data_IF_026110919735
#
_entry.id   IF_026110919735
#
_cell.length_a   1.000
_cell.length_b   1.000
_cell.length_c   1.000
_cell.angle_alpha   90.00
_cell.angle_beta   90.00
_cell.angle_gamma   90.00
#
_symmetry.space_group_name_H-M   'P 1'
#
loop_
_entity.id
_entity.type
_entity.pdbx_description
1 polymer ?
#
# COMPACT_ATOMS: atom_id res chain seq x y z
N UNK A 1 32.30 -26.21 -22.85
CA UNK A 1 31.74 -27.92 -22.50
C UNK A 1 31.23 -27.37 -24.27
N UNK A 2 31.79 -28.23 -25.26
CA UNK A 2 31.25 -28.26 -26.54
C UNK A 2 29.83 -28.83 -26.89
N UNK A 3 28.90 -27.80 -27.10
CA UNK A 3 27.78 -27.91 -28.02
C UNK A 3 27.22 -29.65 -27.67
N UNK A 4 27.45 -30.19 -26.38
CA UNK A 4 27.06 -31.94 -25.69
C UNK A 4 25.82 -32.19 -26.10
N UNK A 5 25.15 -32.46 -27.11
CA UNK A 5 23.79 -32.94 -27.51
C UNK A 5 24.39 -34.68 -27.16
N UNK A 6 23.00 -35.27 -26.46
CA UNK A 6 21.93 -34.87 -25.41
C UNK A 6 22.69 -33.95 -24.51
N UNK A 7 21.81 -33.32 -23.75
CA UNK A 7 22.80 -32.24 -22.62
C UNK A 7 21.90 -33.42 -21.35
N UNK A 8 22.70 -33.23 -20.10
CA UNK A 8 22.43 -34.51 -19.40
C UNK A 8 21.50 -34.24 -18.32
N UNK A 9 21.11 -35.16 -17.69
CA UNK A 9 20.31 -34.87 -16.84
C UNK A 9 20.17 -34.04 -15.43
N UNK A 10 21.61 -33.84 -15.41
CA UNK A 10 21.38 -33.10 -14.56
C UNK A 10 23.04 -32.27 -14.45
N UNK A 11 23.15 -31.49 -14.63
CA UNK A 11 24.39 -30.54 -14.91
C UNK A 11 24.34 -30.05 -13.42
N UNK A 12 25.84 -30.07 -12.42
CA UNK A 12 26.52 -29.82 -11.52
C UNK A 12 27.73 -28.36 -11.85
N UNK A 13 28.00 -27.22 -11.61
CA UNK A 13 29.31 -26.45 -11.66
C UNK A 13 29.61 -25.77 -10.38
N UNK A 14 30.97 -25.76 -10.18
CA UNK A 14 31.30 -25.02 -9.26
C UNK A 14 33.00 -24.59 -9.74
N UNK A 15 32.53 -23.21 -10.43
CA UNK A 15 33.59 -22.94 -10.97
C UNK A 15 34.12 -21.36 -9.99
N UNK A 16 35.20 -22.01 -10.10
CA UNK A 16 36.14 -20.28 -9.02
C UNK A 16 37.15 -19.73 -9.67
N UNK A 17 36.96 -19.53 -11.79
CA UNK A 17 37.67 -19.36 -11.87
C UNK A 17 37.66 -18.43 -12.83
N UNK A 18 38.26 -17.48 -13.07
CA UNK A 18 37.81 -16.45 -14.60
C UNK A 18 37.77 -16.82 -15.50
N UNK A 19 37.74 -17.60 -16.20
CA UNK A 19 37.95 -18.32 -17.20
C UNK A 19 36.04 -18.93 -17.56
N UNK A 20 35.73 -18.40 -18.73
CA UNK A 20 34.46 -18.14 -19.16
C UNK A 20 34.08 -19.62 -19.58
N UNK A 21 33.07 -20.17 -18.56
CA UNK A 21 32.26 -21.93 -18.93
C UNK A 21 31.58 -21.48 -19.88
N UNK A 22 31.20 -21.54 -21.54
CA UNK A 22 30.14 -21.45 -22.19
C UNK A 22 29.47 -23.14 -22.37
N UNK A 23 28.31 -22.95 -22.58
CA UNK A 23 27.13 -24.16 -23.14
C UNK A 23 26.76 -24.78 -22.29
N UNK A 24 26.60 -24.56 -21.05
CA UNK A 24 25.96 -24.84 -19.69
C UNK A 24 25.01 -26.13 -19.86
N UNK A 25 24.05 -26.69 -20.16
CA UNK A 25 22.76 -27.13 -20.53
C UNK A 25 22.58 -28.30 -19.43
N UNK A 26 21.26 -28.78 -18.89
CA UNK A 26 20.66 -29.90 -18.52
C UNK A 26 19.00 -29.94 -18.80
N UNK A 27 18.82 -31.30 -18.88
CA UNK A 27 17.19 -31.66 -19.03
C UNK A 27 16.30 -31.58 -18.04
N UNK A 28 16.75 -31.49 -16.41
CA UNK A 28 16.04 -31.76 -15.67
C UNK A 28 16.73 -30.44 -14.53
N UNK A 29 17.74 -30.88 -14.15
CA UNK A 29 18.11 -30.00 -13.21
C UNK A 29 19.80 -29.41 -13.58
N UNK A 30 19.45 -28.32 -13.03
CA UNK A 30 20.70 -27.37 -13.32
C UNK A 30 21.47 -26.84 -11.90
N UNK A 31 22.35 -27.13 -11.38
CA UNK A 31 23.10 -26.55 -10.75
C UNK A 31 24.71 -25.83 -10.63
N UNK A 32 24.46 -24.33 -10.33
CA UNK A 32 25.48 -23.44 -10.71
C UNK A 32 26.01 -22.53 -9.75
N UNK A 33 26.96 -22.59 -9.09
CA UNK A 33 27.73 -21.98 -8.41
C UNK A 33 29.39 -21.02 -8.75
N UNK A 34 28.97 -19.89 -8.87
CA UNK A 34 30.29 -19.02 -8.95
C UNK A 34 31.00 -18.62 -7.96
N UNK A 35 31.83 -18.57 -8.51
CA UNK A 35 33.41 -18.13 -6.89
C UNK A 35 33.18 -16.53 -7.55
N UNK A 36 34.37 -16.34 -7.21
CA UNK A 36 34.12 -14.37 -6.69
C UNK A 36 35.13 -13.55 -8.23
N UNK A 37 35.11 -14.68 -9.27
CA UNK A 37 35.24 -13.85 -10.77
C UNK A 37 34.97 -14.80 -11.87
N UNK A 38 33.76 -15.91 -11.22
CA UNK A 38 33.09 -16.88 -12.55
C UNK A 38 32.59 -15.95 -13.29
N UNK A 39 32.57 -16.53 -14.74
CA UNK A 39 32.18 -16.11 -15.94
C UNK A 39 31.05 -17.83 -16.88
N UNK A 40 29.84 -17.73 -16.17
CA UNK A 40 29.19 -18.73 -16.47
C UNK A 40 28.38 -18.29 -17.72
N UNK A 41 27.63 -18.67 -19.04
CA UNK A 41 27.33 -18.99 -20.04
C UNK A 41 25.94 -19.99 -19.92
N UNK A 42 25.32 -19.79 -19.37
CA UNK A 42 24.13 -20.97 -19.48
C UNK A 42 23.66 -21.11 -20.95
N UNK A 43 23.55 -22.07 -21.94
CA UNK A 43 23.13 -22.18 -23.01
C UNK A 43 21.40 -22.33 -22.81
N UNK A 44 20.41 -21.44 -22.21
CA UNK A 44 19.11 -21.76 -22.59
C UNK A 44 18.53 -21.60 -23.77
N UNK A 45 19.26 -21.57 -25.06
CA UNK A 45 18.53 -20.98 -26.37
C UNK A 45 18.16 -22.29 -26.84
N UNK A 46 18.34 -23.35 -26.15
CA UNK A 46 18.06 -24.84 -26.78
C UNK A 46 17.39 -25.53 -25.92
N UNK A 47 18.00 -25.53 -24.90
CA UNK A 47 17.23 -26.91 -23.65
C UNK A 47 17.32 -25.85 -22.06
N UNK A 48 15.91 -25.68 -21.93
CA UNK A 48 15.94 -25.38 -20.68
C UNK A 48 15.59 -26.23 -19.43
N UNK A 49 16.53 -26.62 -18.48
CA UNK A 49 15.82 -27.40 -17.42
C UNK A 49 14.60 -27.07 -16.61
N UNK A 50 14.10 -28.33 -15.96
CA UNK A 50 12.72 -28.01 -15.41
C UNK A 50 13.39 -26.79 -14.00
N UNK A 51 13.80 -27.54 -13.49
CA UNK A 51 14.47 -27.06 -12.00
C UNK A 51 16.18 -26.24 -12.17
N UNK A 52 16.39 -24.89 -12.13
CA UNK A 52 17.48 -24.55 -12.37
C UNK A 52 18.02 -23.60 -10.86
N UNK A 53 19.20 -23.73 -10.24
CA UNK A 53 19.83 -23.29 -9.08
C UNK A 53 21.14 -23.10 -8.75
N UNK A 54 21.10 -21.22 -8.78
CA UNK A 54 22.15 -20.35 -9.17
C UNK A 54 23.03 -20.01 -7.70
N UNK A 55 23.99 -20.11 -7.63
CA UNK A 55 24.70 -18.84 -6.66
C UNK A 55 25.46 -18.52 -6.98
N UNK A 56 25.43 -17.04 -7.33
CA UNK A 56 26.85 -16.32 -7.14
C UNK A 56 27.64 -15.07 -6.26
N UNK A 57 28.66 -15.28 -6.78
CA UNK A 57 29.76 -14.24 -5.66
C UNK A 57 30.57 -13.66 -6.27
N UNK A 58 31.04 -12.38 -5.66
CA UNK A 58 31.91 -11.63 -6.14
C UNK A 58 31.44 -11.09 -7.09
N UNK A 59 32.47 -10.85 -8.51
CA UNK A 59 32.21 -10.75 -9.76
C UNK A 59 31.97 -11.42 -10.51
N UNK A 60 31.03 -12.61 -10.02
CA UNK A 60 30.72 -13.63 -10.99
C UNK A 60 29.75 -12.51 -12.25
N UNK A 61 29.42 -13.39 -13.36
CA UNK A 61 28.77 -13.10 -14.52
C UNK A 61 28.26 -14.29 -14.95
N UNK A 62 27.03 -14.47 -14.09
CA UNK A 62 25.92 -15.98 -14.65
C UNK A 62 25.31 -15.37 -15.72
N UNK A 63 24.38 -15.32 -17.11
CA UNK A 63 23.85 -15.06 -18.45
C UNK A 63 23.51 -15.95 -18.42
N UNK A 64 22.28 -15.74 -19.33
CA UNK A 64 21.40 -16.65 -20.04
C UNK A 64 20.47 -17.90 -19.21
N UNK A 65 20.28 -17.48 -18.22
CA UNK A 65 19.65 -18.42 -16.93
C UNK A 65 18.44 -18.75 -17.33
N UNK A 66 18.15 -19.62 -17.66
CA UNK A 66 16.88 -20.22 -18.02
C UNK A 66 16.26 -21.61 -17.01
N UNK A 67 15.12 -21.68 -16.81
CA UNK A 67 14.14 -22.93 -15.80
C UNK A 67 12.88 -22.85 -16.58
N UNK A 68 11.75 -24.39 -16.94
CA UNK A 68 10.70 -24.30 -16.77
C UNK A 68 9.54 -24.20 -15.89
N UNK A 69 9.88 -24.75 -15.02
CA UNK A 69 9.12 -24.82 -13.43
C UNK A 69 9.74 -24.05 -12.71
N UNK A 70 11.12 -24.28 -12.40
CA UNK A 70 11.45 -23.32 -10.84
C UNK A 70 12.89 -22.71 -10.70
N UNK A 71 13.10 -21.59 -11.34
CA UNK A 71 14.71 -20.76 -10.72
C UNK A 71 14.86 -20.37 -9.15
N UNK A 72 15.84 -20.55 -8.70
CA UNK A 72 16.33 -20.19 -7.48
C UNK A 72 17.57 -19.73 -7.64
N UNK A 73 17.73 -18.31 -7.27
CA UNK A 73 19.09 -17.26 -7.79
C UNK A 73 18.93 -16.99 -6.39
N UNK A 74 20.85 -17.24 -5.46
CA UNK A 74 20.92 -16.22 -4.60
C UNK A 74 22.57 -15.52 -5.22
N UNK A 75 22.43 -14.53 -5.38
CA UNK A 75 23.35 -13.81 -4.81
C UNK A 75 24.11 -13.54 -3.49
N UNK A 76 24.76 -13.60 -3.47
CA UNK A 76 26.28 -12.64 -2.63
C UNK A 76 27.04 -11.97 -3.13
N UNK A 77 27.38 -11.29 -2.83
CA UNK A 77 28.53 -10.06 -3.14
C UNK A 77 28.61 -9.74 -4.14
N UNK A 78 27.83 -8.41 -4.75
CA UNK A 78 27.93 -7.59 -6.44
C UNK A 78 27.97 -8.79 -7.63
N UNK A 79 27.48 -10.31 -6.97
CA UNK A 79 27.43 -11.13 -9.00
C UNK A 79 26.50 -10.53 -9.58
N UNK A 80 26.79 -10.00 -10.71
CA UNK A 80 25.85 -9.91 -11.83
C UNK A 80 24.95 -11.36 -12.42
N UNK A 81 23.61 -11.09 -12.56
CA UNK A 81 23.14 -12.27 -12.81
C UNK A 81 22.29 -11.66 -14.12
N UNK A 82 22.20 -11.63 -15.04
CA UNK A 82 21.45 -11.99 -16.76
C UNK A 82 20.48 -13.38 -16.70
N UNK A 83 19.29 -13.26 -16.77
CA UNK A 83 18.58 -14.44 -17.40
C UNK A 83 17.51 -13.96 -18.79
N UNK A 84 17.13 -14.89 -19.76
CA UNK A 84 16.97 -15.04 -20.90
C UNK A 84 15.90 -14.39 -20.97
N UNK A 85 15.43 -13.38 -21.81
CA UNK A 85 14.15 -12.53 -21.93
C UNK A 85 13.26 -13.44 -23.57
N UNK A 86 13.97 -14.79 -24.00
CA UNK A 86 13.11 -15.07 -25.29
C UNK A 86 12.59 -16.60 -24.91
N UNK A 87 12.10 -17.11 -23.60
CA UNK A 87 12.08 -18.29 -23.31
C UNK A 87 10.45 -17.86 -22.40
N UNK A 88 9.49 -19.17 -22.70
CA UNK A 88 8.28 -18.68 -21.71
C UNK A 88 8.20 -18.85 -20.10
N UNK A 89 7.69 -18.07 -19.83
CA UNK A 89 7.64 -17.15 -18.14
C UNK A 89 7.82 -18.54 -17.66
N UNK A 90 8.65 -18.83 -16.24
CA UNK A 90 8.65 -20.04 -15.38
C UNK A 90 7.53 -20.31 -14.26
N UNK A 91 7.11 -21.09 -13.93
CA UNK A 91 6.44 -21.00 -12.97
C UNK A 91 6.39 -20.61 -11.58
N UNK A 92 7.53 -20.62 -11.11
CA UNK A 92 8.50 -20.18 -9.78
C UNK A 92 9.37 -19.43 -10.01
N UNK A 93 9.69 -18.37 -9.72
CA UNK A 93 10.67 -17.60 -9.12
C UNK A 93 11.34 -17.01 -7.79
N UNK A 94 12.71 -17.43 -7.30
CA UNK A 94 12.70 -17.34 -6.05
C UNK A 94 14.32 -16.88 -6.05
N UNK A 95 14.55 -15.08 -5.63
CA UNK A 95 15.43 -14.82 -5.77
C UNK A 95 15.98 -14.33 -4.23
N UNK A 96 16.94 -14.48 -3.50
CA UNK A 96 17.72 -13.94 -2.72
C UNK A 96 18.80 -13.16 -3.50
N UNK A 97 19.00 -11.86 -3.04
CA UNK A 97 19.67 -11.05 -3.57
C UNK A 97 20.42 -10.16 -2.07
N UNK A 98 21.50 -10.59 -1.47
CA UNK A 98 22.20 -9.63 -0.72
C UNK A 98 23.08 -8.32 -0.56
N UNK A 99 23.12 -8.14 -2.27
CA UNK A 99 23.99 -6.81 -2.63
C UNK A 99 23.83 -6.16 -3.83
N UNK A 100 24.35 -5.16 -3.95
CA UNK A 100 24.00 -4.04 -5.16
C UNK A 100 24.01 -4.36 -5.94
N UNK A 101 22.97 -5.80 -6.83
CA UNK A 101 23.34 -6.18 -8.28
C UNK A 101 21.96 -5.74 -8.80
N UNK A 102 22.02 -5.16 -10.29
CA UNK A 102 21.01 -5.07 -11.35
C UNK A 102 20.54 -6.77 -11.47
N UNK A 103 19.48 -7.07 -11.19
CA UNK A 103 18.68 -8.30 -11.93
C UNK A 103 17.87 -7.57 -12.99
N UNK A 104 17.74 -8.20 -14.17
CA UNK A 104 16.66 -7.92 -15.26
C UNK A 104 16.19 -8.46 -15.40
N UNK A 105 15.01 -8.74 -16.42
CA UNK A 105 14.20 -9.80 -16.94
C UNK A 105 13.68 -10.99 -16.44
N UNK A 106 13.37 -10.99 -15.16
CA UNK A 106 12.73 -11.80 -14.15
C UNK A 106 11.46 -12.16 -14.50
N UNK A 107 10.91 -13.40 -15.12
CA UNK A 107 9.63 -13.75 -14.70
C UNK A 107 8.89 -14.60 -14.74
N UNK A 108 7.61 -14.69 -14.29
CA UNK A 108 7.13 -15.89 -13.81
C UNK A 108 5.48 -15.88 -14.09
N UNK A 109 5.04 -17.13 -14.09
CA UNK A 109 3.67 -17.08 -14.37
C UNK A 109 2.53 -17.38 -13.37
N UNK A 110 3.59 -18.20 -12.11
CA UNK A 110 2.62 -18.66 -10.88
C UNK A 110 2.78 -17.70 -9.53
N UNK A 111 4.41 -17.84 -9.40
CA UNK A 111 5.15 -17.64 -8.08
C UNK A 111 5.99 -16.34 -8.53
N UNK A 112 6.22 -15.09 -7.90
CA UNK A 112 7.78 -14.57 -7.66
C UNK A 112 7.83 -14.07 -6.15
N UNK A 113 9.13 -15.13 -5.52
CA UNK A 113 9.55 -14.15 -4.48
C UNK A 113 10.76 -13.57 -4.54
N UNK A 114 10.28 -12.25 -4.16
CA UNK A 114 12.17 -11.54 -4.16
C UNK A 114 12.13 -10.94 -2.45
N UNK A 115 13.40 -11.49 -2.18
CA UNK A 115 14.34 -10.77 -0.87
C UNK A 115 15.66 -10.54 -1.35
N UNK A 116 15.54 -9.13 -0.99
CA UNK A 116 16.87 -7.91 -1.58
C UNK A 116 17.42 -7.53 -0.56
N UNK A 117 18.86 -7.22 -0.81
CA UNK A 117 19.91 -6.82 0.72
C UNK A 117 20.18 -5.30 0.38
N UNK A 118 20.97 -4.79 0.88
CA UNK A 118 21.11 -3.31 0.97
C UNK A 118 21.14 -3.07 -0.10
N UNK A 119 20.80 -1.87 -1.01
CA UNK A 119 21.31 -1.41 -1.78
C UNK A 119 20.97 -2.00 -3.20
N UNK A 120 20.31 -3.35 -2.95
CA UNK A 120 19.58 -4.07 -4.64
C UNK A 120 18.90 -3.25 -5.46
N UNK A 121 19.54 -3.28 -6.57
CA UNK A 121 18.79 -3.25 -8.08
C UNK A 121 17.98 -4.06 -8.54
N UNK A 122 16.51 -3.95 -8.78
CA UNK A 122 15.99 -5.33 -9.06
C UNK A 122 15.01 -4.55 -10.24
N UNK A 123 15.02 -4.82 -11.73
CA UNK A 123 14.26 -4.23 -12.83
C UNK A 123 13.45 -5.56 -13.37
N UNK A 124 12.11 -6.08 -12.72
CA UNK A 124 11.17 -7.22 -12.62
C UNK A 124 10.34 -6.71 -13.89
N UNK A 125 11.41 -6.93 -15.47
CA UNK A 125 11.01 -6.28 -16.90
C UNK A 125 9.79 -7.47 -17.24
N UNK A 126 8.54 -7.70 -16.45
CA UNK A 126 8.17 -9.04 -17.00
C UNK A 126 6.56 -7.83 -17.86
N UNK A 127 7.43 -7.44 -18.98
CA UNK A 127 5.92 -6.86 -19.74
C UNK A 127 5.05 -7.66 -21.19
N UNK A 128 5.25 -8.87 -20.52
CA UNK A 128 4.50 -10.03 -20.85
C UNK A 128 3.46 -10.76 -19.90
N UNK A 129 3.89 -11.28 -18.80
CA UNK A 129 3.12 -11.99 -17.77
C UNK A 129 3.29 -11.28 -16.03
N UNK A 130 2.75 -10.78 -15.56
CA UNK A 130 2.44 -11.24 -13.87
C UNK A 130 1.89 -12.61 -13.46
N UNK A 131 2.97 -12.59 -12.88
CA UNK A 131 2.41 -13.98 -11.83
C UNK A 131 1.38 -13.60 -10.58
N UNK A 132 0.75 -14.99 -10.50
CA UNK A 132 -0.38 -15.27 -9.71
C UNK A 132 -0.22 -14.62 -7.87
N UNK A 133 1.08 -14.89 -7.66
CA UNK A 133 1.47 -13.87 -7.02
C UNK A 133 2.88 -13.63 -6.38
N UNK A 134 3.09 -12.30 -6.32
CA UNK A 134 4.60 -11.74 -6.18
C UNK A 134 4.70 -11.89 -4.51
N UNK A 135 6.26 -11.51 -3.84
CA UNK A 135 6.05 -10.92 -2.60
C UNK A 135 7.64 -10.49 -3.03
N UNK A 136 7.58 -9.40 -2.40
CA UNK A 136 8.98 -8.51 -2.54
C UNK A 136 9.27 -7.84 -0.89
N UNK A 137 10.30 -8.77 -0.65
CA UNK A 137 10.97 -8.33 0.68
C UNK A 137 12.17 -6.97 0.40
N UNK A 138 12.27 -5.61 0.24
CA UNK A 138 13.12 -4.77 0.77
C UNK A 138 13.52 -4.19 1.85
N UNK A 139 14.84 -4.20 1.42
CA UNK A 139 15.84 -3.56 2.49
C UNK A 139 16.60 -2.07 2.62
N UNK A 140 16.75 -1.13 3.29
CA UNK A 140 18.09 -0.27 2.61
C UNK A 140 18.15 0.30 1.31
N UNK A 141 17.74 1.12 0.85
CA UNK A 141 17.87 1.56 -0.24
C UNK A 141 17.81 0.57 -1.24
N UNK A 142 17.19 -0.27 -1.22
CA UNK A 142 16.84 -1.33 -2.32
C UNK A 142 15.56 -0.45 -3.71
N UNK A 143 16.13 -0.28 -4.57
CA UNK A 143 15.33 -0.05 -6.11
C UNK A 143 14.79 -1.45 -6.10
N UNK A 144 13.19 -1.54 -6.33
CA UNK A 144 12.57 -2.72 -7.10
C UNK A 144 11.19 -1.88 -7.86
N UNK A 145 11.82 -2.30 -9.70
CA UNK A 145 10.77 -1.59 -10.12
C UNK A 145 10.20 -2.58 -11.24
N UNK A 146 8.61 -2.01 -11.70
CA UNK A 146 8.16 -2.92 -12.66
C UNK A 146 7.45 -4.38 -11.95
N UNK A 147 7.28 -4.23 -10.49
CA UNK A 147 6.99 -5.43 -9.87
C UNK A 147 5.31 -5.12 -10.60
N UNK A 148 4.34 -6.62 -10.61
CA UNK A 148 3.33 -6.75 -10.74
C UNK A 148 2.58 -8.27 -10.13
N UNK A 149 1.54 -8.37 -10.35
CA UNK A 149 0.63 -9.84 -9.56
C UNK A 149 -0.78 -9.94 -10.28
N UNK A 150 -1.30 -11.10 -10.38
CA UNK A 150 -2.10 -11.08 -11.00
C UNK A 150 -3.71 -11.38 -9.98
N UNK A 151 -3.30 -11.87 -8.85
CA UNK A 151 -4.32 -12.36 -7.83
C UNK A 151 -3.23 -11.28 -6.49
N UNK A 152 -2.26 -11.71 -6.07
CA UNK A 152 -1.91 -11.37 -4.33
C UNK A 152 -0.58 -10.70 -5.07
N UNK A 153 -0.51 -9.48 -4.72
CA UNK A 153 0.84 -8.85 -4.68
C UNK A 153 1.27 -8.24 -2.88
N UNK A 154 2.53 -8.34 -2.70
CA UNK A 154 2.88 -8.42 -1.18
C UNK A 154 3.86 -7.64 -0.91
N UNK A 155 4.67 -6.33 -0.91
CA UNK A 155 5.05 -5.52 -0.45
C UNK A 155 5.58 -5.33 0.98
N UNK A 156 6.88 -5.79 1.46
CA UNK A 156 7.01 -5.90 2.61
C UNK A 156 8.60 -4.71 2.35
N UNK A 157 8.67 -3.56 2.71
CA UNK A 157 10.17 -2.34 2.94
C UNK A 157 10.72 -1.89 4.10
N UNK A 158 11.36 -2.59 4.52
CA UNK A 158 12.13 -2.15 5.72
C UNK A 158 13.46 -0.82 5.25
N UNK A 159 13.12 -0.17 6.03
CA UNK A 159 14.26 1.15 5.68
C UNK A 159 14.09 2.00 4.45
N UNK A 160 15.07 2.79 3.91
CA UNK A 160 14.96 3.50 2.84
C UNK A 160 15.11 3.16 1.55
N UNK A 161 14.26 1.93 1.58
CA UNK A 161 14.01 1.24 -0.35
C UNK A 161 12.64 2.00 -1.20
N UNK A 162 13.26 2.25 -1.69
CA UNK A 162 12.12 2.59 -3.32
C UNK A 162 11.44 1.16 -4.20
N UNK A 163 10.24 1.36 -4.18
CA UNK A 163 9.54 0.39 -4.98
C UNK A 163 8.43 1.36 -5.68
N UNK A 164 8.42 0.95 -6.93
CA UNK A 164 8.10 1.39 -8.39
C UNK A 164 7.17 0.09 -8.86
N UNK A 165 5.21 0.16 -8.65
CA UNK A 165 4.70 -0.67 -9.13
C UNK A 165 4.89 -0.37 -10.85
N UNK A 166 4.31 -1.43 -11.69
CA UNK A 166 4.27 -0.86 -12.73
C UNK A 166 2.57 -0.37 -13.09
N UNK A 167 2.93 0.24 -13.57
CA UNK A 167 1.51 1.69 -13.90
C UNK A 167 0.35 0.43 -15.30
N UNK A 168 1.03 -0.04 -15.90
CA UNK A 168 0.96 -0.62 -17.27
C UNK A 168 -0.12 -1.85 -17.51
N UNK A 169 -0.49 -2.56 -16.33
CA UNK A 169 -0.96 -3.78 -16.27
C UNK A 169 -1.91 -3.84 -15.03
N UNK A 170 -3.25 -5.03 -15.39
CA UNK A 170 -4.72 -5.48 -14.47
C UNK A 170 -4.20 -5.55 -12.73
N UNK A 171 -4.37 -4.32 -12.53
CA UNK A 171 -4.31 -4.39 -10.92
C UNK A 171 -4.56 -6.19 -10.46
N UNK A 172 -3.63 -6.68 -9.00
CA UNK A 172 -3.90 -7.48 -8.17
C UNK A 172 -5.37 -7.58 -7.49
N UNK A 173 -5.75 -8.77 -7.49
CA UNK A 173 -7.03 -8.74 -6.67
C UNK A 173 -7.12 -8.56 -5.24
N UNK A 174 -6.08 -8.79 -4.51
CA UNK A 174 -5.24 -8.17 -3.34
C UNK A 174 -3.71 -7.93 -3.43
N UNK A 175 -3.91 -6.46 -2.46
CA UNK A 175 -2.53 -5.69 -2.39
C UNK A 175 -2.06 -5.92 -0.98
N UNK A 176 -1.43 -6.28 -0.58
CA UNK A 176 -0.63 -5.94 0.88
C UNK A 176 0.64 -5.07 1.05
N UNK A 177 0.99 -3.45 1.47
CA UNK A 177 2.40 -3.35 1.82
C UNK A 177 2.73 -3.16 3.76
N UNK A 178 3.53 -3.22 3.86
CA UNK A 178 4.09 -2.72 5.47
C UNK A 178 5.49 -2.42 4.74
N UNK A 179 5.23 -1.11 5.09
CA UNK A 179 6.58 -0.06 4.72
C UNK A 179 7.29 0.66 5.90
N UNK A 180 8.35 0.79 6.13
CA UNK A 180 8.81 1.30 7.19
C UNK A 180 9.83 2.59 6.77
N UNK A 181 9.70 2.68 5.27
CA UNK A 181 10.73 4.21 4.66
C UNK A 181 10.27 4.98 4.77
N UNK A 182 11.32 5.85 4.63
CA UNK A 182 10.85 7.59 3.98
C UNK A 182 10.87 7.69 2.75
N UNK A 183 10.80 6.43 1.57
CA UNK A 183 10.87 7.20 0.56
C UNK A 183 9.29 6.50 -0.21
N UNK A 184 9.03 7.14 -1.08
CA UNK A 184 7.73 6.86 -2.20
C UNK A 184 7.43 5.51 -2.56
N UNK A 185 6.47 5.14 -2.38
CA UNK A 185 5.94 3.93 -2.53
C UNK A 185 5.11 4.21 -4.37
N UNK A 186 4.72 4.04 -5.27
CA UNK A 186 4.09 4.84 -5.80
C UNK A 186 3.18 3.54 -7.10
N UNK A 187 2.24 3.83 -7.37
CA UNK A 187 1.32 3.21 -8.76
C UNK A 187 0.63 2.06 -8.03
N UNK A 188 0.25 1.82 -6.60
CA UNK A 188 -0.48 0.88 -5.97
C UNK A 188 -1.91 0.43 -6.23
N UNK A 189 -2.16 -0.35 -6.83
CA UNK A 189 -3.34 -1.10 -6.69
C UNK A 189 -4.12 -2.05 -6.40
N UNK A 190 -5.32 -2.41 -6.27
CA UNK A 190 -6.12 -4.04 -6.13
C UNK A 190 -7.18 -3.42 -6.87
N UNK A 191 -7.68 -4.84 -6.74
CA UNK A 191 -9.22 -4.88 -7.34
C UNK A 191 -10.32 -4.99 -6.23
N UNK A 192 -9.89 -5.89 -5.63
CA UNK A 192 -10.85 -6.40 -4.45
C UNK A 192 -10.13 -5.91 -2.99
N UNK A 193 -9.10 -6.16 -2.69
CA UNK A 193 -8.54 -5.87 -1.04
C UNK A 193 -7.28 -5.22 -1.26
N UNK A 194 -7.09 -4.05 -0.66
CA UNK A 194 -5.55 -3.35 -0.56
C UNK A 194 -5.47 -2.95 1.15
N UNK A 195 -4.48 -3.59 1.90
CA UNK A 195 -3.69 -3.49 3.25
C UNK A 195 -2.43 -3.04 3.24
N UNK A 196 -2.40 -1.45 3.88
CA UNK A 196 -1.25 -0.73 3.78
C UNK A 196 -1.20 -0.67 5.38
N UNK A 197 0.16 -0.83 5.78
CA UNK A 197 0.60 -0.05 7.07
C UNK A 197 1.62 0.52 7.30
N UNK A 198 1.59 1.63 6.96
CA UNK A 198 2.78 2.41 7.17
C UNK A 198 3.05 2.93 8.67
N UNK A 199 4.68 2.73 8.69
CA UNK A 199 5.19 2.80 10.37
C UNK A 199 6.04 3.76 10.66
N UNK A 200 7.00 4.04 9.85
CA UNK A 200 7.80 5.65 10.35
C UNK A 200 8.21 6.19 8.92
N UNK A 201 7.52 7.44 8.69
CA UNK A 201 7.86 8.45 8.04
C UNK A 201 7.80 7.96 6.33
N UNK A 202 6.77 6.80 6.03
CA UNK A 202 6.77 6.38 4.88
C UNK A 202 5.91 7.25 3.98
N UNK A 203 5.84 7.56 3.16
CA UNK A 203 4.99 8.08 1.63
C UNK A 203 4.59 6.93 0.82
N UNK A 204 3.78 6.88 0.39
CA UNK A 204 2.42 6.20 -0.15
C UNK A 204 1.97 6.07 -1.12
N UNK A 205 1.71 6.70 -2.32
CA UNK A 205 0.86 7.06 -3.28
C UNK A 205 0.20 6.20 -4.38
N UNK A 206 -0.84 5.91 -3.78
CA UNK A 206 -2.21 4.99 -4.76
C UNK A 206 -2.66 5.70 -6.04
N UNK A 207 -1.92 6.85 -6.51
CA UNK A 207 -2.08 7.22 -7.93
C UNK A 207 -2.50 5.95 -9.17
N UNK A 208 -3.20 4.82 -8.81
CA UNK A 208 -3.85 4.16 -9.72
C UNK A 208 -5.01 4.52 -10.50
N UNK A 209 -4.60 4.54 -12.11
CA UNK A 209 -5.74 4.86 -13.10
C UNK A 209 -6.49 3.24 -13.33
N UNK A 210 -6.17 2.12 -12.90
CA UNK A 210 -6.77 0.59 -13.14
C UNK A 210 -8.04 0.36 -12.97
N UNK A 211 -8.07 1.49 -11.55
CA UNK A 211 -9.15 1.20 -10.89
C UNK A 211 -9.12 1.32 -8.97
N UNK A 212 -10.13 1.46 -8.43
CA UNK A 212 -10.17 1.42 -6.95
C UNK A 212 -10.70 -0.12 -6.28
N UNK A 213 -10.13 -0.36 -5.64
CA UNK A 213 -10.31 -1.51 -4.52
C UNK A 213 -11.79 -1.16 -4.22
N UNK A 214 -12.41 -2.32 -4.17
CA UNK A 214 -13.56 -2.63 -3.15
C UNK A 214 -13.26 -1.97 -1.52
N UNK A 215 -12.53 -2.72 -1.29
CA UNK A 215 -12.23 -2.17 0.41
C UNK A 215 -10.96 -1.91 0.60
N UNK A 216 -10.19 -1.33 1.64
CA UNK A 216 -9.19 -0.90 1.69
C UNK A 216 -9.04 -0.95 4.12
N UNK A 217 -7.39 -1.59 4.28
CA UNK A 217 -7.55 -1.04 5.64
C UNK A 217 -6.37 -0.55 5.34
N UNK A 218 -5.79 0.71 6.19
CA UNK A 218 -5.27 1.55 6.05
C UNK A 218 -4.69 1.65 7.67
N UNK A 219 -3.38 1.77 8.14
CA UNK A 219 -2.88 1.58 9.45
C UNK A 219 -1.61 2.98 8.68
N UNK A 220 -1.89 4.22 9.54
CA UNK A 220 -0.55 5.24 9.33
C UNK A 220 -0.14 5.83 10.34
N UNK A 221 1.45 5.03 10.97
CA UNK A 221 1.81 5.48 12.34
C UNK A 221 2.84 6.62 12.21
N UNK A 222 3.51 7.24 13.53
CA UNK A 222 4.68 8.59 13.29
C UNK A 222 5.04 8.85 11.71
N UNK A 223 4.29 9.98 11.41
CA UNK A 223 4.62 10.92 10.20
C UNK A 223 4.22 10.06 9.11
N UNK A 224 3.78 8.97 8.95
CA UNK A 224 2.99 8.09 7.62
C UNK A 224 2.27 9.04 6.51
N UNK A 225 2.79 9.48 5.10
CA UNK A 225 2.31 10.10 4.13
C UNK A 225 1.25 9.13 3.35
N UNK A 226 -0.06 9.42 3.39
CA UNK A 226 -0.69 8.40 2.15
C UNK A 226 -1.38 9.63 1.40
N UNK A 227 -1.30 9.23 0.02
CA UNK A 227 -1.83 9.93 -0.89
C UNK A 227 -2.73 9.23 -2.40
N UNK A 228 -3.35 10.14 -2.69
CA UNK A 228 -4.82 9.86 -3.64
C UNK A 228 -5.62 8.46 -3.67
N UNK A 229 -5.74 8.50 -2.19
CA UNK A 229 -6.79 6.90 -1.59
C UNK A 229 -8.15 6.86 -2.66
N UNK A 230 -8.49 5.65 -2.63
CA UNK A 230 -9.66 5.51 -3.47
C UNK A 230 -9.89 4.50 -3.69
N UNK A 231 -11.30 4.48 -2.80
CA UNK A 231 -12.26 2.82 -2.05
C UNK A 231 -13.45 2.98 -2.24
N UNK A 232 -14.02 1.99 -2.94
CA UNK A 232 -15.60 1.84 -3.47
C UNK A 232 -16.53 1.13 -2.40
N UNK A 233 -15.73 0.40 -1.71
CA UNK A 233 -16.97 -0.01 -0.96
C UNK A 233 -16.96 0.33 0.59
N UNK A 234 -15.64 0.28 1.14
CA UNK A 234 -15.19 0.12 2.93
C UNK A 234 -14.13 0.43 2.51
N UNK A 235 -13.72 1.69 3.95
CA UNK A 235 -12.45 2.35 4.32
C UNK A 235 -12.03 2.07 5.64
N UNK A 236 -11.29 1.28 6.19
CA UNK A 236 -10.77 1.09 7.97
C UNK A 236 -9.34 1.92 7.99
N UNK A 237 -9.45 2.88 8.51
CA UNK A 237 -8.45 4.21 8.88
C UNK A 237 -7.72 3.48 10.46
N UNK A 238 -7.06 3.40 10.96
CA UNK A 238 -6.04 3.72 12.26
C UNK A 238 -5.24 4.68 11.91
N UNK A 239 -5.02 5.77 12.61
CA UNK A 239 -3.92 6.44 12.42
C UNK A 239 -3.18 7.26 13.89
N UNK A 240 -1.97 7.36 13.74
CA UNK A 240 -1.43 7.65 15.09
C UNK A 240 0.05 8.86 14.55
N UNK A 241 0.34 9.41 15.48
CA UNK A 241 1.52 10.11 15.46
C UNK A 241 1.60 10.98 14.67
N UNK A 242 0.90 11.69 13.95
CA UNK A 242 1.30 12.44 12.78
C UNK A 242 1.26 12.13 11.47
N UNK A 243 0.42 10.79 11.27
CA UNK A 243 0.18 10.55 9.99
C UNK A 243 -1.02 11.63 9.27
N UNK A 244 -0.99 11.38 7.84
CA UNK A 244 -1.53 12.28 6.99
C UNK A 244 -2.01 11.17 5.85
N UNK A 245 -3.15 11.34 6.25
CA UNK A 245 -4.23 10.57 4.86
C UNK A 245 -4.90 11.35 3.94
N UNK A 246 -4.51 11.43 2.52
CA UNK A 246 -5.01 12.29 1.61
C UNK A 246 -5.93 11.38 0.57
N UNK A 247 -7.59 11.91 0.69
CA UNK A 247 -8.10 11.24 -0.45
C UNK A 247 -8.09 12.10 -1.58
N UNK A 248 -8.15 11.22 -3.14
CA UNK A 248 -8.25 11.65 -4.08
C UNK A 248 -9.87 12.12 -4.57
N UNK A 249 -9.85 13.32 -4.56
CA UNK A 249 -10.81 14.03 -4.21
C UNK A 249 -11.73 14.11 -6.48
N UNK A 250 -10.96 13.08 -7.24
CA UNK A 250 -11.76 13.09 -8.50
C UNK A 250 -12.53 11.59 -8.28
N UNK A 251 -12.38 10.67 -7.27
CA UNK A 251 -12.86 9.16 -7.60
C UNK A 251 -14.21 9.27 -6.41
N UNK A 252 -15.10 8.40 -6.62
CA UNK A 252 -16.15 8.61 -6.16
C UNK A 252 -15.97 7.82 -4.48
N UNK A 253 -16.67 8.40 -3.47
CA UNK A 253 -16.58 8.08 -2.47
C UNK A 253 -16.79 6.69 -1.67
N UNK A 254 -16.16 5.79 -0.96
CA UNK A 254 -16.35 4.79 -0.20
C UNK A 254 -18.08 4.48 0.21
N UNK A 255 -18.85 4.04 0.10
CA UNK A 255 -19.87 4.00 0.64
C UNK A 255 -19.70 4.04 2.29
N UNK A 256 -18.95 3.11 2.83
CA UNK A 256 -18.74 3.35 4.41
C UNK A 256 -17.13 3.57 4.77
N UNK A 257 -17.18 4.26 5.86
CA UNK A 257 -15.80 4.66 6.22
C UNK A 257 -15.79 4.94 7.59
N UNK A 258 -14.47 4.13 8.40
CA UNK A 258 -14.32 3.97 9.86
C UNK A 258 -13.05 4.77 9.90
N UNK A 259 -13.19 5.71 10.59
CA UNK A 259 -11.87 6.46 11.00
C UNK A 259 -11.73 6.57 12.85
N UNK A 260 -10.44 5.97 12.79
CA UNK A 260 -10.14 5.86 14.01
C UNK A 260 -8.72 7.29 14.33
N UNK A 261 -8.71 8.30 14.65
CA UNK A 261 -7.63 8.79 14.38
C UNK A 261 -7.23 9.50 15.73
N UNK A 262 -5.75 9.53 15.94
CA UNK A 262 -5.28 9.65 17.46
C UNK A 262 -3.85 10.67 17.33
N UNK A 263 -3.66 11.28 18.41
CA UNK A 263 -2.06 11.47 18.82
C UNK A 263 -1.42 12.18 17.34
N UNK A 264 -2.04 13.59 16.65
CA UNK A 264 -1.71 14.07 15.72
C UNK A 264 -2.12 13.51 14.05
N UNK A 265 -3.10 12.77 14.18
CA UNK A 265 -3.60 12.19 13.14
C UNK A 265 -4.09 13.35 12.10
N UNK A 266 -3.90 13.35 11.01
CA UNK A 266 -4.70 14.28 9.77
C UNK A 266 -5.08 13.61 8.63
N UNK A 267 -6.72 14.04 8.17
CA UNK A 267 -6.90 13.37 7.21
C UNK A 267 -7.68 14.53 6.53
N UNK A 268 -7.49 14.56 4.89
CA UNK A 268 -7.82 15.83 4.32
C UNK A 268 -8.51 14.83 3.16
N UNK A 269 -9.66 15.93 2.53
CA UNK A 269 -10.32 15.50 1.40
C UNK A 269 -11.33 14.61 1.52
N UNK A 270 -11.44 14.15 3.05
CA UNK A 270 -12.10 12.47 3.39
C UNK A 270 -13.74 13.06 2.65
N UNK A 271 -14.09 11.68 2.34
CA UNK A 271 -15.57 11.77 1.64
C UNK A 271 -16.22 9.85 2.28
N UNK A 272 -17.36 9.88 1.93
CA UNK A 272 -18.27 8.58 2.06
C UNK A 272 -19.72 8.74 1.67
N UNK A 273 -20.37 8.13 0.90
CA UNK A 273 -21.76 8.03 0.48
C UNK A 273 -22.68 7.41 1.40
N UNK A 274 -22.55 6.54 2.35
CA UNK A 274 -24.10 6.21 2.99
C UNK A 274 -23.40 6.21 5.01
N UNK A 275 -22.14 5.95 5.09
CA UNK A 275 -21.57 5.34 6.58
C UNK A 275 -20.47 6.38 6.43
N UNK A 276 -20.29 6.87 7.77
CA UNK A 276 -19.00 7.32 8.39
C UNK A 276 -19.20 7.27 9.98
N UNK A 277 -18.00 6.29 10.53
CA UNK A 277 -17.83 6.17 11.76
C UNK A 277 -16.25 7.37 12.14
N UNK A 278 -16.59 8.18 13.35
CA UNK A 278 -15.58 8.57 13.22
C UNK A 278 -15.01 8.33 14.74
N UNK A 279 -13.96 8.15 15.36
CA UNK A 279 -13.41 8.54 16.55
C UNK A 279 -11.83 9.17 16.40
N UNK A 280 -11.84 9.82 17.49
CA UNK A 280 -10.92 10.58 17.51
C UNK A 280 -9.99 11.58 18.67
N UNK A 281 -8.80 11.35 19.01
CA UNK A 281 -7.96 12.36 19.87
C UNK A 281 -6.75 13.14 19.55
N UNK A 282 -6.92 14.34 19.93
CA UNK A 282 -6.00 14.99 19.20
C UNK A 282 -5.86 15.59 17.71
N UNK A 283 -6.58 14.73 17.24
CA UNK A 283 -6.03 14.88 15.74
C UNK A 283 -7.59 15.86 14.84
N UNK A 284 -6.82 15.86 13.37
CA UNK A 284 -7.33 17.18 12.91
C UNK A 284 -8.01 16.19 11.50
N UNK A 285 -9.37 16.28 10.88
CA UNK A 285 -10.01 15.95 9.92
C UNK A 285 -10.92 16.61 9.29
N UNK A 286 -10.57 16.84 7.99
CA UNK A 286 -11.40 17.92 6.91
C UNK A 286 -11.95 16.78 5.84
N UNK A 287 -13.27 17.90 5.77
CA UNK A 287 -14.06 16.67 4.82
C UNK A 287 -13.90 17.27 3.48
N UNK A 288 -14.04 17.05 2.30
CA UNK A 288 -13.96 18.06 1.14
C UNK A 288 -15.60 17.92 0.83
N UNK A 289 -15.79 19.48 0.46
CA UNK A 289 -16.90 20.16 0.83
C UNK A 289 -18.07 19.53 -0.87
N UNK A 290 -17.09 19.18 -1.84
CA UNK A 290 -17.55 19.15 -2.98
C UNK A 290 -18.30 17.54 -3.59
N UNK A 291 -18.24 17.25 -2.39
CA UNK A 291 -18.07 15.37 -2.86
C UNK A 291 -19.56 15.39 -1.36
N UNK A 292 -19.64 13.83 -1.90
CA UNK A 292 -21.07 13.28 -1.13
C UNK A 292 -21.53 13.45 0.04
N UNK A 293 -22.55 13.79 0.91
CA UNK A 293 -22.92 13.75 2.33
C UNK A 293 -23.51 12.41 2.39
N UNK A 294 -22.68 11.61 3.39
CA UNK A 294 -23.42 10.32 3.78
C UNK A 294 -24.59 10.31 4.53
N UNK A 295 -25.24 9.54 4.35
CA UNK A 295 -26.69 9.47 4.67
C UNK A 295 -26.45 9.07 6.64
N UNK A 296 -26.12 8.40 7.02
CA UNK A 296 -25.29 8.42 8.48
C UNK A 296 -24.23 8.84 8.86
N UNK A 297 -24.10 9.89 9.84
CA UNK A 297 -23.32 10.36 10.54
C UNK A 297 -22.80 9.94 11.92
N UNK A 298 -21.42 9.50 12.15
CA UNK A 298 -21.24 9.01 13.49
C UNK A 298 -20.11 9.98 14.23
N UNK A 299 -19.74 10.59 15.00
CA UNK A 299 -18.74 10.76 15.29
C UNK A 299 -18.67 11.29 16.88
N UNK A 300 -17.33 10.51 17.42
CA UNK A 300 -17.21 10.39 18.81
C UNK A 300 -15.60 10.89 19.42
N UNK A 301 -15.21 12.37 19.38
CA UNK A 301 -14.17 13.04 19.66
C UNK A 301 -13.66 13.77 21.08
N UNK A 302 -12.59 13.38 21.34
CA UNK A 302 -12.16 13.77 22.50
C UNK A 302 -10.63 15.04 22.49
N UNK A 303 -9.78 15.23 23.26
CA UNK A 303 -9.79 16.09 23.80
C UNK A 303 -8.19 16.74 22.48
N UNK A 304 -8.65 18.17 21.96
CA UNK A 304 -7.75 18.27 20.93
C UNK A 304 -8.08 18.21 19.74
N UNK A 305 -9.00 17.66 19.01
CA UNK A 305 -9.71 17.05 17.88
C UNK A 305 -10.44 18.18 17.33
N UNK A 306 -10.24 18.16 16.00
CA UNK A 306 -10.68 19.06 15.29
C UNK A 306 -11.20 18.06 13.94
N UNK A 307 -13.08 18.70 13.63
CA UNK A 307 -13.24 17.82 12.69
C UNK A 307 -14.18 18.98 11.67
N UNK A 308 -14.06 19.24 10.68
CA UNK A 308 -14.44 20.40 9.83
C UNK A 308 -15.16 20.02 8.49
N UNK A 309 -16.58 20.38 8.01
CA UNK A 309 -16.61 20.89 6.59
C UNK A 309 -17.60 19.49 6.63
N UNK A 310 -18.03 18.58 7.40
CA UNK A 310 -18.68 17.91 8.04
C UNK A 310 -20.14 17.90 7.60
N UNK A 311 -20.92 16.77 7.18
CA UNK A 311 -22.42 17.01 6.30
C UNK A 311 -23.25 15.99 6.78
N UNK A 312 -24.30 15.70 6.52
CA UNK A 312 -25.28 14.39 6.55
C UNK A 312 -26.68 14.47 5.54
N UNK A 313 -27.04 13.61 5.15
CA UNK A 313 -28.48 13.58 4.59
C UNK A 313 -29.42 13.77 5.08
N UNK A 314 -29.65 12.71 5.96
CA UNK A 314 -30.18 11.61 6.77
C UNK A 314 -29.92 11.93 8.47
N UNK A 315 -29.48 11.59 8.79
CA UNK A 315 -28.82 11.24 10.10
C UNK A 315 -27.35 11.77 11.34
N UNK A 316 -27.27 12.26 11.93
CA UNK A 316 -26.08 13.22 12.67
C UNK A 316 -25.90 12.45 13.96
N UNK A 317 -24.82 11.94 14.68
CA UNK A 317 -24.57 11.83 16.08
C UNK A 317 -23.13 12.33 16.37
N UNK A 318 -23.24 13.13 17.29
CA UNK A 318 -21.84 13.77 17.32
C UNK A 318 -21.98 14.16 18.91
N UNK A 319 -20.66 13.52 19.50
CA UNK A 319 -20.21 13.47 20.80
C UNK A 319 -18.94 13.32 20.58
N UNK A 320 -19.01 15.40 21.47
CA UNK A 320 -17.54 15.62 21.51
C UNK A 320 -17.31 16.44 22.77
N UNK A 321 -15.90 15.79 23.39
CA UNK A 321 -14.98 16.65 24.44
C UNK A 321 -14.00 17.57 24.48
N UNK A 322 -13.62 18.44 24.59
CA UNK A 322 -12.43 19.09 24.85
C UNK A 322 -12.45 19.14 23.29
N UNK A 323 -12.83 19.83 22.05
CA UNK A 323 -13.09 19.93 20.78
C UNK A 323 -13.45 20.58 20.12
N UNK A 324 -13.53 20.75 18.50
CA UNK A 324 -14.01 21.38 17.72
C UNK A 324 -14.83 20.55 16.50
N UNK A 325 -16.33 21.01 15.97
CA UNK A 325 -16.45 20.56 15.20
C UNK A 325 -17.62 21.13 14.29
N UNK A 326 -17.04 20.92 13.10
CA UNK A 326 -17.84 22.04 12.09
C UNK A 326 -18.63 21.27 11.05
N UNK A 327 -19.92 21.70 11.31
CA UNK A 327 -21.11 21.04 10.31
C UNK A 327 -21.29 21.86 9.06
N UNK A 328 -21.20 21.92 7.31
CA UNK A 328 -21.42 22.56 6.64
C UNK A 328 -22.82 23.04 6.68
N UNK A 329 -22.93 24.64 6.23
CA UNK A 329 -24.34 25.15 6.41
C UNK A 329 -25.47 24.49 4.89
N UNK A 330 -24.21 24.22 4.62
CA UNK A 330 -25.08 24.02 3.00
C UNK A 330 -25.51 22.53 2.76
N UNK A 331 -25.53 21.68 3.65
CA UNK A 331 -25.88 20.38 3.68
C UNK A 331 -26.17 19.54 5.31
N UNK A 332 -27.52 20.13 5.47
CA UNK A 332 -27.97 19.83 7.18
C UNK A 332 -28.61 18.48 7.19
N UNK A 333 -28.46 17.96 8.27
CA UNK A 333 -29.02 16.80 8.51
C UNK A 333 -30.40 16.57 8.41
N UNK A 334 -30.87 15.29 8.41
CA UNK A 334 -32.98 15.51 8.94
C UNK A 334 -33.19 15.50 10.29
N UNK A 335 -32.20 14.65 10.89
CA UNK A 335 -32.06 14.83 12.38
C UNK A 335 -30.68 15.24 12.98
N UNK A 336 -30.15 15.48 14.01
CA UNK A 336 -29.10 16.01 14.08
C UNK A 336 -28.91 15.55 16.07
N UNK A 337 -28.04 15.06 16.69
CA UNK A 337 -28.01 14.48 18.10
C UNK A 337 -26.82 14.99 18.05
N UNK A 338 -26.44 16.19 19.76
CA UNK A 338 -25.28 16.13 19.65
C UNK A 338 -25.24 16.42 21.03
N UNK A 339 -24.07 15.62 21.48
CA UNK A 339 -23.43 15.85 23.15
C UNK A 339 -22.04 16.59 23.16
N UNK A 340 -22.65 18.10 23.74
CA UNK A 340 -20.57 18.90 24.04
C UNK A 340 -20.57 19.01 25.02
N UNK A 341 -19.42 18.71 25.36
CA UNK A 341 -18.55 18.73 26.89
C UNK A 341 -17.33 19.53 26.40
N UNK A 342 -17.07 20.32 27.56
CA UNK A 342 -16.47 21.56 27.21
C UNK A 342 -15.44 21.94 26.09
N UNK A 343 -16.80 21.85 25.14
CA UNK A 343 -15.97 21.89 23.43
C UNK A 343 -16.29 23.46 23.24
N UNK A 344 -15.11 23.84 22.57
CA UNK A 344 -14.78 25.58 22.28
C UNK A 344 -16.53 25.57 21.34
N UNK A 345 -16.25 24.90 20.31
CA UNK A 345 -17.50 25.08 19.46
C UNK A 345 -18.17 24.04 18.73
N UNK A 346 -19.14 23.83 18.65
CA UNK A 346 -19.77 22.91 17.59
C UNK A 346 -21.23 23.90 17.18
N UNK A 347 -20.74 23.58 15.75
CA UNK A 347 -21.54 23.97 14.51
C UNK A 347 -22.41 22.90 14.00
N UNK A 348 -24.00 22.61 13.86
CA UNK A 348 -24.93 21.87 13.54
C UNK A 348 -26.15 22.21 12.51
N UNK A 349 -26.48 21.65 11.71
CA UNK A 349 -27.59 22.00 11.16
C UNK A 349 -28.37 20.84 10.67
N UNK A 350 -30.01 20.72 11.27
CA UNK A 350 -30.84 19.85 10.77
C UNK A 350 -31.94 20.77 10.07
N UNK A 351 -33.12 20.10 9.30
CA UNK A 351 -34.39 20.05 8.49
C UNK A 351 -35.49 19.94 9.30
N UNK A 352 -35.17 18.81 10.24
CA UNK A 352 -36.48 18.35 10.65
C UNK A 352 -36.56 18.31 12.31
N UNK A 353 -35.18 17.91 13.14
CA UNK A 353 -34.72 18.18 14.29
C UNK A 353 -33.57 18.22 14.64
N UNK A 354 -33.03 18.84 15.71
CA UNK A 354 -32.30 18.65 16.67
C UNK A 354 -32.50 18.88 18.15
N UNK A 355 -31.58 18.24 18.44
CA UNK A 355 -31.65 17.67 19.76
C UNK A 355 -30.01 17.71 20.64
N UNK A 356 -29.91 18.51 21.76
CA UNK A 356 -29.02 18.65 22.14
C UNK A 356 -28.46 18.84 23.94
N UNK A 357 -27.64 18.05 24.14
CA UNK A 357 -26.52 17.93 25.25
C UNK A 357 -26.03 18.81 25.32
N UNK A 358 -25.60 19.87 26.31
CA UNK A 358 -24.31 20.87 26.38
C UNK A 358 -23.75 21.02 28.14
N UNK A 359 -22.35 20.55 27.88
CA UNK A 359 -22.55 20.77 29.34
C UNK A 359 -20.65 20.95 29.60
N UNK A 360 -20.55 21.72 30.53
CA UNK A 360 -19.17 22.37 31.00
C UNK A 360 -18.80 23.41 29.88
N UNK A 361 -19.29 24.55 29.85
CA UNK A 361 -18.47 25.74 28.95
C UNK A 361 -18.49 25.14 27.44
N UNK A 362 -19.09 24.46 27.14
CA UNK A 362 -19.34 24.20 25.67
C UNK A 362 -20.49 25.28 24.75
N UNK A 363 -19.95 25.52 23.30
CA UNK A 363 -20.68 26.54 22.78
C UNK A 363 -21.21 25.60 21.52
N UNK A 364 -22.58 25.52 21.51
CA UNK A 364 -23.43 24.74 20.17
C UNK A 364 -23.79 25.89 19.65
N UNK A 365 -23.64 26.63 18.25
CA UNK A 365 -24.62 26.58 17.19
C UNK A 365 -25.14 26.08 16.52
N UNK A 366 -26.55 26.36 16.06
CA UNK A 366 -27.96 25.31 15.53
C UNK A 366 -28.40 26.27 14.16
N UNK A 367 -28.48 25.77 13.26
CA UNK A 367 -29.77 26.18 12.12
C UNK A 367 -30.48 24.67 12.09
N UNK A 368 -32.03 25.35 12.55
CA UNK A 368 -33.03 23.85 12.43
C UNK A 368 -33.60 23.89 13.61
N UNK A 369 -34.96 23.39 13.33
CA UNK A 369 -35.93 23.24 14.66
C UNK A 369 -35.34 22.73 15.88
N UNK A 370 -35.16 23.04 17.18
CA UNK A 370 -34.77 22.56 17.88
C UNK A 370 -35.97 21.77 18.84
N UNK A 371 -35.80 20.60 18.88
CA UNK A 371 -36.40 19.48 19.57
C UNK A 371 -36.39 19.27 20.92
N UNK A 372 -35.24 18.75 21.60
CA UNK A 372 -35.15 18.87 22.88
C UNK A 372 -33.62 19.83 23.74
N UNK A 373 -33.59 20.01 24.32
CA UNK A 373 -32.29 20.86 24.93
C UNK A 373 -32.00 21.02 26.43
N UNK A 374 -30.77 20.09 26.36
CA UNK A 374 -30.16 20.12 28.03
C UNK A 374 -28.70 20.76 28.27
N UNK A 375 -28.95 21.57 29.21
CA UNK A 375 -27.65 22.81 29.26
C UNK A 375 -27.67 22.66 30.56
N UNK A 376 -26.05 22.06 30.96
CA UNK A 376 -25.60 22.34 32.25
C UNK A 376 -24.91 23.60 32.42
N UNK A 377 -24.06 24.04 33.74
CA UNK A 377 -23.71 25.09 34.07
C UNK A 377 -22.12 25.57 33.23
N UNK A 378 -22.59 26.73 32.53
CA UNK A 378 -21.48 27.02 31.53
C UNK A 378 -21.64 26.37 30.71
N UNK A 379 -22.92 25.84 29.47
CA UNK A 379 -23.03 25.60 28.44
C UNK A 379 -23.78 27.29 27.73
N UNK A 380 -23.74 27.25 26.86
CA UNK A 380 -24.23 27.79 25.69
C UNK A 380 -25.07 27.37 24.45
N UNK A 381 -26.28 27.44 23.73
CA UNK A 381 -26.71 26.91 23.09
C UNK A 381 -27.11 28.21 22.20
N UNK A 382 -26.63 28.55 20.55
CA UNK A 382 -26.98 30.07 20.03
C UNK A 382 -27.45 29.59 19.09
N UNK A 383 -28.61 30.11 18.33
CA UNK A 383 -28.98 30.26 16.59
C UNK A 383 -27.70 30.92 16.10
N UNK A 384 -27.63 30.09 15.39
CA UNK A 384 -26.38 30.62 13.54
C UNK A 384 -26.92 31.39 12.74
#
# INVERSE_FOLDING_TARGET
>A
INETWPCPNKTVIDDRSDIPIYHICAINELRATGGESSKLHVNSSVVCPNDAFIVGSGNTEISDICALDSLYINIIDSANIFTNETWPCRKTTVIYDTSNVPISNICSTYQLNIRSGESSKLDINSKVFCPSYTSVEGWNETEVNNICANNTLIVDIKDSANITINETWSCPNKTIIDDMSSIPISHICAISELNVTGRLSSVININSTAGCPLQAFIVGMNNTRLFDLCVQNEVNIEMSDSATIVFNASWPCPRKAIVNANNGGSIVNFCASNEVDITSTNSTIVYERTLSCPDVLNISIGSGSKVYNICSTNEAFINATNSEVYMDKSTCSAVANVTATNSTLVYVCATAAINVVVSEMAIVYYDGPLNDQQVSSGGQILPW
#
